data_IF_961306485486
#
_entry.id   IF_961306485486
#
_cell.length_a   1.000
_cell.length_b   1.000
_cell.length_c   1.000
_cell.angle_alpha   90.00
_cell.angle_beta   90.00
_cell.angle_gamma   90.00
#
_symmetry.space_group_name_H-M   'P 1'
#
loop_
_entity.id
_entity.type
_entity.pdbx_description
1 polymer ?
#
# COMPACT_ATOMS: atom_id res chain seq x y z
N UNK A 1 -2.76 20.90 0.60
CA UNK A 1 -2.60 20.57 -0.65
C UNK A 1 -1.03 20.85 -1.15
N UNK A 2 -0.33 21.62 0.25
CA UNK A 2 1.06 21.72 0.02
C UNK A 2 2.30 20.99 0.22
N UNK A 3 1.64 19.52 1.00
CA UNK A 3 2.70 18.27 1.33
C UNK A 3 3.43 17.90 -0.21
N UNK A 4 3.30 17.82 -1.07
CA UNK A 4 3.99 17.27 -2.16
C UNK A 4 4.47 18.64 -3.51
N UNK A 5 4.44 19.40 -2.62
CA UNK A 5 5.35 20.62 -3.61
C UNK A 5 6.44 20.49 -3.18
N UNK A 6 7.42 20.11 -4.86
CA UNK A 6 8.45 19.95 -4.65
C UNK A 6 8.86 18.45 -4.86
N UNK A 7 7.89 17.22 -4.74
CA UNK A 7 7.90 15.95 -4.62
C UNK A 7 7.14 15.54 -5.68
N UNK A 8 7.32 14.49 -6.57
CA UNK A 8 6.59 13.83 -7.51
C UNK A 8 5.61 13.21 -6.92
N UNK A 9 6.18 12.29 -5.89
CA UNK A 9 5.71 11.42 -5.17
C UNK A 9 5.84 10.99 -3.83
N UNK A 10 4.91 10.44 -2.91
CA UNK A 10 5.43 9.90 -1.08
C UNK A 10 5.20 8.83 -1.71
N UNK A 11 6.39 7.68 -1.23
CA UNK A 11 6.81 6.18 -1.05
C UNK A 11 6.05 6.11 0.43
N UNK A 12 5.43 4.48 0.59
CA UNK A 12 5.29 4.07 1.89
C UNK A 12 4.97 2.77 1.43
N UNK A 13 5.10 1.94 2.17
CA UNK A 13 4.85 0.50 2.47
C UNK A 13 3.39 0.46 2.19
N UNK A 14 2.32 -0.63 1.48
CA UNK A 14 1.19 -0.62 1.49
C UNK A 14 0.11 -0.80 2.70
N UNK A 15 0.97 -1.71 3.61
CA UNK A 15 0.71 -1.98 5.07
C UNK A 15 1.86 -2.01 5.96
N UNK A 16 1.33 -1.41 6.82
CA UNK A 16 2.76 -1.70 8.28
C UNK A 16 3.50 -3.11 8.57
N UNK A 17 2.93 -3.89 8.21
CA UNK A 17 3.27 -5.57 8.34
C UNK A 17 3.06 -6.06 7.22
N UNK A 18 3.50 -7.48 6.82
CA UNK A 18 3.04 -8.33 5.78
C UNK A 18 2.15 -9.10 6.09
N UNK A 19 1.18 -9.62 5.38
CA UNK A 19 -0.11 -10.06 5.03
C UNK A 19 -0.56 -10.91 6.57
N UNK A 20 -1.41 -10.97 6.76
CA UNK A 20 -1.67 -11.38 8.39
C UNK A 20 -2.43 -12.72 8.25
N UNK A 21 -2.29 -13.52 9.47
CA UNK A 21 -3.17 -14.55 9.43
C UNK A 21 -4.53 -14.49 9.13
N UNK A 22 -5.67 -15.12 9.02
CA UNK A 22 -7.22 -15.38 9.30
C UNK A 22 -7.34 -14.88 10.57
N UNK A 23 -8.38 -14.66 10.72
CA UNK A 23 -8.65 -13.76 11.97
C UNK A 23 -8.55 -12.83 12.71
N UNK A 24 -7.23 -12.24 12.52
CA UNK A 24 -5.92 -11.34 12.71
C UNK A 24 -7.32 -9.88 13.26
N UNK A 25 -8.03 -9.50 12.67
CA UNK A 25 -9.21 -8.53 12.51
C UNK A 25 -10.53 -8.88 13.28
N UNK A 26 -10.62 -10.23 13.68
CA UNK A 26 -12.18 -10.52 14.64
C UNK A 26 -12.66 -9.62 15.74
N UNK A 27 -13.33 -9.35 15.94
CA UNK A 27 -13.84 -8.59 17.09
C UNK A 27 -13.67 -9.49 18.62
N UNK A 28 -13.05 -8.80 19.73
CA UNK A 28 -13.17 -9.43 20.97
C UNK A 28 -14.27 -9.29 21.78
N UNK A 29 -15.04 -10.31 22.59
CA UNK A 29 -15.81 -10.53 23.61
C UNK A 29 -16.27 -9.08 24.08
N UNK A 30 -15.00 -8.38 24.63
CA UNK A 30 -14.62 -7.12 25.72
C UNK A 30 -14.20 -6.51 25.25
N UNK A 31 -14.06 -6.47 23.75
CA UNK A 31 -13.54 -5.01 23.01
C UNK A 31 -13.66 -5.69 21.77
N UNK A 32 -15.43 -4.92 21.12
CA UNK A 32 -15.32 -4.70 19.66
C UNK A 32 -14.61 -4.22 19.06
N UNK A 33 -14.43 -3.27 19.61
CA UNK A 33 -13.28 -2.19 18.39
C UNK A 33 -12.35 -2.94 18.37
N UNK A 34 -11.79 -3.67 18.80
CA UNK A 34 -10.11 -4.26 18.94
C UNK A 34 -10.20 -4.85 17.19
N UNK A 35 -10.64 -5.42 16.54
CA UNK A 35 -10.35 -5.89 14.80
C UNK A 35 -10.14 -4.72 14.53
N UNK A 36 -11.48 -3.39 14.23
CA UNK A 36 -11.12 -2.05 13.80
C UNK A 36 -10.09 -1.45 13.80
N UNK A 37 -9.27 -1.24 15.32
CA UNK A 37 -7.96 -1.08 15.61
C UNK A 37 -7.23 -1.64 15.30
N UNK A 38 -7.09 -3.07 14.97
CA UNK A 38 -6.37 -3.65 14.43
C UNK A 38 -6.03 -3.49 13.10
N UNK A 39 -7.27 -3.51 12.15
CA UNK A 39 -7.26 -2.33 11.05
C UNK A 39 -6.60 -1.67 10.60
N UNK A 40 -6.97 -0.57 11.65
CA UNK A 40 -6.40 0.76 11.31
C UNK A 40 -4.76 0.53 11.35
N UNK A 41 -4.52 -0.09 12.63
CA UNK A 41 -2.73 -0.16 12.50
C UNK A 41 -1.80 -0.80 11.54
N UNK A 42 -2.51 -1.62 10.99
CA UNK A 42 -2.29 -2.69 9.82
C UNK A 42 -2.16 -1.17 8.20
N UNK A 43 -2.99 -0.99 8.33
CA UNK A 43 -3.43 0.34 7.36
C UNK A 43 -2.80 1.75 7.34
N UNK A 44 -2.02 1.91 7.77
CA UNK A 44 -1.65 3.16 8.06
C UNK A 44 -1.66 4.17 7.39
N UNK A 45 -1.21 3.98 6.21
CA UNK A 45 -1.10 4.91 4.85
C UNK A 45 -1.88 4.98 3.89
N UNK A 46 -2.79 3.91 3.63
CA UNK A 46 -3.61 4.03 2.35
C UNK A 46 -5.17 5.18 2.77
N UNK A 47 -5.42 5.40 3.99
CA UNK A 47 -6.39 5.93 4.26
C UNK A 47 -6.42 7.64 3.88
N UNK A 48 -5.01 7.91 3.78
CA UNK A 48 -4.80 9.36 3.44
C UNK A 48 -5.20 9.38 2.14
N UNK A 49 -5.07 8.71 1.06
CA UNK A 49 -5.25 9.04 -0.27
C UNK A 49 -6.84 8.84 -0.67
N UNK A 50 -7.51 8.09 0.11
CA UNK A 50 -9.23 7.92 0.02
C UNK A 50 -9.66 9.34 0.80
N UNK A 51 -9.01 9.99 2.07
CA UNK A 51 -9.65 11.03 2.79
C UNK A 51 -9.54 12.58 1.91
N UNK A 52 -8.33 12.21 1.17
CA UNK A 52 -7.71 13.46 0.26
C UNK A 52 -7.98 13.42 -1.48
N UNK A 53 -8.17 12.51 -1.60
CA UNK A 53 -8.79 11.98 -3.01
C UNK A 53 -7.57 12.04 -4.37
N UNK A 54 -6.33 12.04 -3.75
CA UNK A 54 -4.70 12.09 -4.30
C UNK A 54 -4.44 10.43 -5.39
N UNK A 55 -3.97 10.45 -6.14
CA UNK A 55 -4.46 9.25 -6.90
C UNK A 55 -3.20 8.68 -6.18
N UNK A 56 -3.48 7.27 -5.78
CA UNK A 56 -2.36 6.32 -5.14
C UNK A 56 -2.42 4.53 -6.04
N UNK A 57 -0.91 4.23 -5.82
CA UNK A 57 -0.56 3.01 -6.56
C UNK A 57 -0.08 1.74 -5.72
N UNK A 58 -0.62 0.75 -5.51
CA UNK A 58 0.58 -0.57 -4.97
C UNK A 58 0.78 -1.51 -5.93
N UNK A 59 2.48 -0.98 -6.26
CA UNK A 59 3.29 -2.56 -7.01
C UNK A 59 3.91 -3.29 -5.92
N UNK A 60 3.77 -4.46 -6.64
CA UNK A 60 4.38 -5.55 -5.76
C UNK A 60 6.09 -5.63 -6.27
N UNK A 61 6.86 -5.11 -5.92
CA UNK A 61 8.37 -5.22 -5.96
C UNK A 61 9.05 -6.02 -4.62
N UNK A 62 8.18 -6.75 -3.23
CA UNK A 62 9.04 -7.57 -2.70
C UNK A 62 8.39 -9.17 -2.30
N UNK A 63 8.90 -9.85 -2.27
CA UNK A 63 8.37 -10.98 -1.55
C UNK A 63 9.28 -11.17 -0.15
N UNK A 64 8.91 -11.46 0.91
CA UNK A 64 9.68 -11.69 2.15
C UNK A 64 10.43 -13.26 2.02
N UNK A 65 10.98 -13.53 2.78
CA UNK A 65 11.70 -14.85 3.13
C UNK A 65 10.42 -16.10 3.41
N UNK A 66 9.51 -15.60 3.75
CA UNK A 66 8.18 -16.36 3.82
C UNK A 66 7.57 -16.34 2.57
N UNK A 67 7.59 -16.25 1.64
CA UNK A 67 7.11 -15.96 0.47
C UNK A 67 5.90 -14.95 -0.03
N UNK A 68 5.43 -14.55 0.98
CA UNK A 68 4.71 -13.52 1.18
C UNK A 68 4.94 -12.19 0.18
N UNK A 69 3.78 -11.76 -0.54
CA UNK A 69 4.56 -10.40 -1.17
C UNK A 69 4.35 -8.97 -0.81
N UNK A 70 5.12 -7.91 -0.45
CA UNK A 70 5.30 -6.75 0.51
C UNK A 70 4.71 -5.64 -0.57
N UNK A 71 3.67 -4.84 -0.44
CA UNK A 71 3.22 -3.96 -1.46
C UNK A 71 4.36 -2.39 -1.50
N UNK A 72 4.75 -1.93 -2.28
CA UNK A 72 5.11 -0.59 -2.51
C UNK A 72 3.91 0.34 -2.79
N UNK A 73 3.64 0.95 -1.93
CA UNK A 73 2.72 2.00 -2.11
C UNK A 73 3.24 3.30 -2.97
N UNK A 74 2.70 4.21 -3.85
CA UNK A 74 2.94 5.50 -4.07
C UNK A 74 1.98 6.39 -4.05
N UNK A 75 2.52 7.41 -4.23
CA UNK A 75 0.68 9.04 -3.35
C UNK A 75 1.45 9.14 -4.36
N UNK A 76 0.68 9.96 -5.51
CA UNK A 76 0.83 11.37 -6.46
C UNK A 76 0.64 12.93 -5.88
N UNK A 77 0.56 13.74 -6.69
CA UNK A 77 -0.34 14.81 -6.83
C UNK A 77 -2.00 14.66 -7.65
N UNK A 78 -2.54 15.17 -7.05
CA UNK A 78 -3.65 15.42 -7.21
C UNK A 78 -3.74 15.71 -8.56
N UNK A 79 -5.32 14.65 -8.68
CA UNK A 79 -5.11 14.70 -10.47
C UNK A 79 -4.04 14.11 -11.33
N UNK A 80 -2.81 13.73 -11.12
CA UNK A 80 -1.45 13.18 -11.56
C UNK A 80 -1.33 11.60 -11.54
N UNK A 81 -2.49 11.11 -12.00
CA UNK A 81 -2.40 9.73 -12.23
C UNK A 81 -1.18 9.06 -13.05
N UNK A 82 -0.92 9.93 -14.27
CA UNK A 82 -0.16 9.84 -15.46
C UNK A 82 1.52 9.61 -15.17
N UNK A 83 1.89 10.67 -14.07
CA UNK A 83 2.78 10.69 -13.38
C UNK A 83 2.94 8.74 -12.58
N UNK A 84 2.04 8.56 -11.65
CA UNK A 84 1.92 7.38 -11.88
C UNK A 84 2.42 6.08 -12.87
N UNK A 85 1.58 5.78 -13.18
CA UNK A 85 1.31 5.30 -14.47
C UNK A 85 3.05 5.18 -15.26
N UNK A 86 3.13 5.87 -15.63
CA UNK A 86 4.98 6.53 -15.86
C UNK A 86 6.20 5.59 -15.16
N UNK A 87 5.80 5.54 -13.66
CA UNK A 87 6.71 5.57 -12.92
C UNK A 87 6.53 3.92 -12.19
N UNK A 88 5.12 3.27 -12.78
CA UNK A 88 4.75 1.99 -12.55
C UNK A 88 5.29 1.21 -14.09
N UNK A 89 5.65 1.73 -14.84
CA UNK A 89 5.80 1.40 -15.95
C UNK A 89 7.44 0.95 -15.75
N UNK A 90 8.21 1.92 -15.59
CA UNK A 90 9.69 1.86 -15.09
C UNK A 90 9.96 1.06 -14.14
N UNK A 91 8.99 0.77 -13.31
CA UNK A 91 9.46 -0.63 -12.17
C UNK A 91 9.08 -1.53 -12.38
N UNK A 92 7.84 -2.30 -13.47
CA UNK A 92 7.82 -2.77 -13.69
C UNK A 92 8.86 -3.81 -14.66
N UNK A 93 9.64 -2.71 -15.72
CA UNK A 93 10.54 -2.95 -16.60
C UNK A 93 12.15 -3.91 -15.64
N UNK A 94 12.31 -2.61 -14.69
CA UNK A 94 12.96 -2.89 -13.82
C UNK A 94 13.13 -3.98 -12.59
N UNK A 95 11.73 -4.19 -12.17
CA UNK A 95 11.81 -5.63 -11.76
C UNK A 95 10.48 -6.19 -11.72
N UNK A 96 10.75 -7.37 -13.26
CA UNK A 96 9.33 -7.63 -13.40
C UNK A 96 8.74 -8.69 -12.27
N UNK A 97 7.47 -8.21 -12.05
CA UNK A 97 6.53 -9.34 -11.32
C UNK A 97 5.32 -10.51 -11.84
N UNK A 98 5.00 -10.00 -13.37
CA UNK A 98 3.81 -10.49 -14.42
C UNK A 98 4.19 -12.71 -13.90
N UNK A 99 5.38 -12.80 -13.64
CA UNK A 99 5.45 -14.58 -13.31
C UNK A 99 5.11 -15.01 -12.39
N UNK A 100 5.24 -14.00 -11.68
CA UNK A 100 5.08 -13.84 -9.97
C UNK A 100 3.88 -14.70 -9.73
N UNK A 101 3.91 -16.02 -9.62
CA UNK A 101 2.23 -16.37 -9.30
C UNK A 101 2.23 -17.14 -7.79
N UNK A 102 1.18 -17.05 -6.76
CA UNK A 102 0.73 -17.76 -5.71
C UNK A 102 1.48 -19.60 -6.15
N UNK A 103 1.57 -20.15 -4.76
CA UNK A 103 1.36 -21.46 -4.94
C UNK A 103 0.07 -22.41 -5.17
#
# INVERSE_FOLDING_TARGET
>A
AHFLNGFEAWLTPVTAEPPLPLGSFDPQPDNPLAGFQRAVAYIPYTPIANATGQPAMSVPLYWNSANLPIGSHFIGRFGDEFTLFQLAAQLEEAQPWAEKRPA
#
